data_IF_126418675721
#
_entry.id   IF_126418675721
#
_cell.length_a   1.000
_cell.length_b   1.000
_cell.length_c   1.000
_cell.angle_alpha   90.00
_cell.angle_beta   90.00
_cell.angle_gamma   90.00
#
_symmetry.space_group_name_H-M   'P 1'
#
loop_
_entity.id
_entity.type
_entity.pdbx_description
1 polymer ?
#
# COMPACT_ATOMS: atom_id res chain seq x y z
N UNK A 1 -8.92 59.82 -36.43
CA UNK A 1 -8.14 58.31 -36.40
C UNK A 1 -7.29 58.12 -35.48
N UNK A 2 -7.15 57.43 -35.18
CA UNK A 2 -5.71 56.59 -34.35
C UNK A 2 -6.24 56.62 -32.47
N UNK A 3 -6.03 55.54 -31.72
CA UNK A 3 -5.72 53.72 -31.93
C UNK A 3 -6.23 52.62 -31.20
N UNK A 4 -7.48 52.24 -31.15
CA UNK A 4 -7.84 51.30 -30.15
C UNK A 4 -6.85 50.12 -30.04
N UNK A 5 -5.71 50.57 -29.69
CA UNK A 5 -5.09 49.34 -29.39
C UNK A 5 -3.80 49.25 -28.43
N UNK A 6 -4.91 48.86 -27.19
CA UNK A 6 -3.62 48.71 -26.27
C UNK A 6 -4.62 47.64 -24.73
N UNK A 7 -5.73 47.47 -24.94
CA UNK A 7 -6.60 46.58 -24.13
C UNK A 7 -6.64 44.39 -24.82
N UNK A 8 -5.60 44.39 -25.68
CA UNK A 8 -5.98 42.97 -26.11
C UNK A 8 -5.04 42.04 -25.68
N UNK A 9 -4.16 42.73 -24.81
CA UNK A 9 -2.60 41.94 -25.24
C UNK A 9 -2.36 41.28 -23.20
N UNK A 10 -3.31 41.74 -22.75
CA UNK A 10 -3.30 41.36 -21.33
C UNK A 10 -4.06 40.24 -21.21
N UNK A 11 -5.65 40.47 -22.10
CA UNK A 11 -6.18 39.39 -21.79
C UNK A 11 -5.86 38.01 -22.14
N UNK A 12 -5.15 37.76 -23.56
CA UNK A 12 -4.31 36.37 -23.92
C UNK A 12 -3.35 36.11 -22.87
N UNK A 13 -2.57 36.64 -22.36
CA UNK A 13 -2.11 36.64 -20.84
C UNK A 13 -2.84 35.79 -20.02
N UNK A 14 -3.38 36.20 -19.25
CA UNK A 14 -4.31 35.46 -18.55
C UNK A 14 -5.43 34.33 -18.81
N UNK A 15 -5.30 34.07 -20.16
CA UNK A 15 -5.66 32.80 -20.70
C UNK A 15 -4.86 31.52 -20.63
N UNK A 16 -3.52 32.29 -20.93
CA UNK A 16 -2.45 30.81 -21.44
C UNK A 16 -1.77 30.79 -19.88
N UNK A 17 -2.23 31.18 -18.88
CA UNK A 17 -1.75 30.38 -17.31
C UNK A 17 -2.37 30.00 -16.65
N UNK A 18 -4.24 29.19 -16.95
CA UNK A 18 -5.14 28.54 -16.35
C UNK A 18 -5.02 27.24 -17.18
N UNK A 19 -3.95 26.88 -18.39
CA UNK A 19 -3.89 25.42 -18.90
C UNK A 19 -2.61 25.26 -18.79
N UNK A 20 -2.25 25.11 -17.62
CA UNK A 20 -0.76 24.09 -16.68
C UNK A 20 -2.16 23.90 -15.35
N UNK A 21 -2.94 23.40 -15.34
CA UNK A 21 -3.52 22.25 -14.58
C UNK A 21 -2.57 20.73 -14.43
N UNK A 22 -1.37 20.95 -13.52
CA UNK A 22 -0.71 19.89 -12.36
C UNK A 22 -1.58 19.35 -12.45
N UNK A 23 -1.93 17.90 -13.29
CA UNK A 23 -2.88 16.67 -12.75
C UNK A 23 -1.42 16.08 -12.34
N UNK A 24 -1.61 16.35 -10.64
CA UNK A 24 -1.22 15.25 -10.01
C UNK A 24 -1.57 13.68 -9.87
N UNK A 25 -1.52 13.06 -11.43
CA UNK A 25 -1.68 11.35 -11.18
C UNK A 25 -1.43 10.93 -10.22
N UNK A 26 -1.60 10.33 -9.04
CA UNK A 26 -1.07 9.70 -8.06
C UNK A 26 -1.37 7.93 -8.45
N UNK A 27 0.07 7.67 -8.60
CA UNK A 27 -0.33 6.18 -9.45
C UNK A 27 -0.66 5.32 -8.19
N UNK A 28 -2.15 4.20 -8.82
CA UNK A 28 -2.58 3.31 -7.51
C UNK A 28 -1.34 2.52 -7.13
N UNK A 29 -1.69 1.97 -6.27
CA UNK A 29 -0.50 0.65 -5.51
C UNK A 29 -0.56 -0.77 -6.58
N UNK A 30 0.48 -1.54 -6.49
CA UNK A 30 0.45 -2.68 -6.93
C UNK A 30 0.11 -3.89 -6.19
N UNK A 31 -1.28 -4.32 -6.30
CA UNK A 31 -1.75 -5.03 -5.97
C UNK A 31 -0.78 -6.55 -5.48
N UNK A 32 -0.50 -6.51 -3.82
CA UNK A 32 -0.43 -7.57 -3.74
C UNK A 32 -1.12 -9.04 -3.69
N UNK A 33 -0.55 -10.07 -3.87
CA UNK A 33 -1.03 -11.30 -3.62
C UNK A 33 -1.35 -11.99 -2.23
N UNK A 34 -2.28 -11.70 -1.43
CA UNK A 34 -2.35 -12.08 0.16
C UNK A 34 -2.57 -13.90 0.06
N UNK A 35 -1.89 -14.36 0.70
CA UNK A 35 -1.60 -16.06 1.18
C UNK A 35 -2.02 -16.40 2.51
N UNK A 36 -2.31 -16.81 2.98
CA UNK A 36 -2.22 -17.44 4.81
C UNK A 36 -1.24 -18.87 4.86
N UNK A 37 -0.22 -18.39 5.44
CA UNK A 37 0.91 -19.04 6.20
C UNK A 37 0.97 -19.27 7.60
N UNK A 38 0.49 -20.79 8.20
CA UNK A 38 1.00 -20.75 9.44
C UNK A 38 -0.54 -20.33 10.42
N UNK A 39 -1.95 -19.37 9.89
CA UNK A 39 -2.55 -18.75 10.07
C UNK A 39 -2.42 -17.36 10.46
N UNK A 40 -1.37 -17.08 9.37
CA UNK A 40 -0.83 -15.53 9.40
C UNK A 40 -0.89 -15.26 8.08
N UNK A 41 -1.58 -13.70 7.85
CA UNK A 41 -1.52 -13.16 6.29
C UNK A 41 0.09 -13.22 5.90
N UNK A 42 -0.13 -13.55 4.76
CA UNK A 42 1.76 -13.61 3.73
C UNK A 42 1.31 -12.38 2.94
N UNK A 43 2.16 -11.87 2.29
CA UNK A 43 1.71 -10.54 1.56
C UNK A 43 2.88 -11.31 0.42
N UNK A 44 2.55 -11.35 -1.22
CA UNK A 44 3.30 -11.91 -1.76
C UNK A 44 3.14 -11.12 -3.46
N UNK A 45 4.85 -10.52 -3.82
CA UNK A 45 4.93 -9.64 -4.79
C UNK A 45 4.01 -10.83 -6.24
N UNK A 46 2.93 -9.58 -6.67
CA UNK A 46 1.95 -10.69 -7.79
C UNK A 46 3.02 -11.12 -9.08
N UNK A 47 2.17 -12.36 -9.57
CA UNK A 47 3.02 -13.30 -10.17
C UNK A 47 2.89 -12.27 -12.11
N UNK A 48 1.90 -11.92 -12.29
CA UNK A 48 1.20 -12.02 -13.74
C UNK A 48 0.65 -9.96 -13.69
N UNK A 49 1.45 -9.37 -12.74
CA UNK A 49 1.37 -7.41 -12.94
C UNK A 49 2.51 -7.44 -13.90
N UNK A 50 1.69 -7.02 -15.08
CA UNK A 50 2.95 -5.80 -15.72
C UNK A 50 3.45 -5.13 -15.06
N UNK A 51 3.40 -4.50 -14.35
CA UNK A 51 3.65 -3.04 -13.90
C UNK A 51 4.63 -3.13 -12.40
N UNK A 52 4.06 -4.49 -11.99
CA UNK A 52 5.37 -5.09 -10.74
C UNK A 52 6.89 -5.34 -11.11
N UNK A 53 7.50 -5.06 -10.83
CA UNK A 53 9.34 -5.24 -10.82
C UNK A 53 9.12 -6.89 -10.90
N UNK A 54 9.92 -7.60 -10.92
CA UNK A 54 10.57 -8.95 -11.08
C UNK A 54 11.40 -9.26 -9.73
N UNK A 55 12.07 -8.03 -9.42
CA UNK A 55 12.13 -7.76 -7.88
C UNK A 55 12.33 -6.90 -7.44
N UNK A 56 12.11 -6.83 -6.28
CA UNK A 56 11.97 -5.27 -5.35
C UNK A 56 12.78 -5.77 -4.11
N UNK A 57 13.89 -4.12 -3.72
CA UNK A 57 14.23 -4.52 -2.20
C UNK A 57 13.32 -3.57 -1.95
N UNK A 58 13.23 -4.31 -0.46
CA UNK A 58 12.25 -4.04 0.87
C UNK A 58 13.28 -2.90 1.27
N UNK A 59 12.35 -1.56 1.21
CA UNK A 59 12.71 -0.49 2.21
C UNK A 59 11.73 -0.47 3.76
N UNK A 60 10.43 -0.77 3.63
CA UNK A 60 9.34 -0.53 4.65
C UNK A 60 8.51 -1.82 4.06
N UNK A 61 7.84 -2.44 5.51
CA UNK A 61 6.76 -2.90 5.31
C UNK A 61 6.00 -2.33 6.53
N UNK A 62 4.49 -2.05 6.58
CA UNK A 62 4.04 -2.01 7.47
C UNK A 62 2.04 -2.35 7.32
N UNK A 63 2.21 -2.89 8.45
CA UNK A 63 0.65 -3.54 8.38
C UNK A 63 -0.18 -2.61 9.25
N UNK A 64 -1.51 -2.06 8.97
CA UNK A 64 -2.39 -0.57 9.37
C UNK A 64 -3.42 -0.88 9.53
N UNK A 65 -4.88 -1.00 10.49
CA UNK A 65 -6.42 -0.62 10.44
C UNK A 65 -6.75 0.50 10.03
N UNK A 66 -7.35 1.27 9.19
CA UNK A 66 -8.25 2.40 9.46
C UNK A 66 -9.25 2.29 10.41
N UNK A 67 -9.45 3.45 11.10
CA UNK A 67 -10.57 3.56 11.77
C UNK A 67 -11.40 4.62 11.53
N UNK A 68 -11.37 4.85 10.55
CA UNK A 68 -12.42 5.63 10.08
C UNK A 68 -11.96 7.02 8.83
N UNK A 69 -12.84 7.66 8.36
CA UNK A 69 -12.01 8.83 7.32
C UNK A 69 -11.37 9.79 7.43
N UNK A 70 -11.83 10.29 8.85
CA UNK A 70 -10.52 11.29 9.58
C UNK A 70 -9.86 10.51 10.49
N UNK A 71 -10.11 9.49 10.84
CA UNK A 71 -9.04 9.30 12.43
C UNK A 71 -7.48 8.59 11.61
N UNK A 72 -6.57 8.38 12.47
CA UNK A 72 -5.13 7.87 11.99
C UNK A 72 -5.42 6.67 12.23
N UNK A 73 -4.99 6.03 10.80
CA UNK A 73 -4.94 4.26 11.16
C UNK A 73 -3.74 3.95 12.48
N UNK A 74 -4.73 2.59 13.00
CA UNK A 74 -3.88 2.04 13.77
C UNK A 74 -2.60 0.73 13.32
N UNK A 75 -1.17 1.49 13.42
CA UNK A 75 -0.33 0.64 13.21
C UNK A 75 -0.36 -1.12 13.75
N UNK A 76 -0.28 -2.24 13.14
CA UNK A 76 -0.01 -3.47 13.83
C UNK A 76 1.12 -3.88 13.88
N UNK A 77 2.17 -3.59 12.97
CA UNK A 77 3.47 -4.01 12.40
C UNK A 77 3.95 -3.01 11.64
N UNK A 78 5.29 -3.35 11.90
CA UNK A 78 6.46 -1.83 11.20
C UNK A 78 7.45 -2.21 11.44
N UNK A 79 8.43 -2.39 9.94
CA UNK A 79 9.70 -2.32 10.22
C UNK A 79 9.95 -1.74 9.15
N UNK A 80 11.20 -1.02 9.65
CA UNK A 80 12.40 -0.36 8.31
C UNK A 80 13.53 -1.22 8.24
N UNK A 81 14.06 -1.72 6.69
CA UNK A 81 15.34 -1.78 6.07
C UNK A 81 16.31 -0.58 6.43
N UNK A 82 17.38 -0.38 7.18
CA UNK A 82 18.49 0.89 7.58
C UNK A 82 19.11 0.58 5.97
N UNK A 83 19.79 1.80 5.38
CA UNK A 83 20.44 2.14 4.41
C UNK A 83 22.06 1.05 4.40
N UNK A 84 22.13 1.35 5.63
CA UNK A 84 23.51 0.06 6.32
C UNK A 84 23.37 -1.02 6.42
N UNK A 85 22.17 -1.52 6.39
CA UNK A 85 22.27 -3.06 6.79
C UNK A 85 21.99 -3.74 5.18
N UNK A 86 22.28 -5.26 5.70
CA UNK A 86 22.07 -5.97 4.07
C UNK A 86 21.00 -5.80 3.30
N UNK A 87 20.82 -5.57 2.42
CA UNK A 87 19.36 -5.46 1.74
C UNK A 87 18.89 -6.64 1.65
N UNK A 88 17.44 -6.84 1.77
CA UNK A 88 16.94 -7.98 1.71
C UNK A 88 15.92 -7.35 0.24
N UNK A 89 15.52 -8.71 -0.40
CA UNK A 89 14.97 -8.41 -1.59
C UNK A 89 13.82 -9.61 -1.85
N UNK A 90 12.66 -9.07 -2.64
CA UNK A 90 11.66 -10.25 -2.82
C UNK A 90 11.20 -10.62 -4.35
N UNK A 91 10.92 -11.08 -4.78
CA UNK A 91 10.88 -11.91 -6.35
C UNK A 91 9.38 -12.12 -6.25
N UNK A 92 9.03 -12.12 -7.73
CA UNK A 92 7.40 -12.37 -7.86
C UNK A 92 7.15 -13.90 -7.43
N UNK A 93 5.95 -13.72 -6.86
CA UNK A 93 5.33 -15.23 -5.62
C UNK A 93 6.38 -15.55 -4.66
N UNK A 94 6.99 -14.30 -4.42
CA UNK A 94 7.68 -14.89 -2.94
C UNK A 94 6.69 -13.79 -1.77
N UNK A 95 7.21 -14.18 -0.57
CA UNK A 95 5.98 -13.71 0.56
C UNK A 95 6.45 -12.98 1.63
N UNK A 96 6.49 -12.03 2.11
CA UNK A 96 6.60 -11.74 3.41
C UNK A 96 5.37 -11.99 4.74
N UNK A 97 5.80 -12.68 5.45
CA UNK A 97 4.73 -12.93 6.46
C UNK A 97 4.32 -12.17 7.36
N UNK A 98 3.29 -11.69 8.01
CA UNK A 98 2.74 -10.94 8.95
C UNK A 98 3.82 -11.51 9.87
N UNK A 99 4.17 -10.22 11.17
CA UNK A 99 5.74 -10.63 12.39
C UNK A 99 6.68 -11.23 11.69
N UNK A 100 6.95 -11.86 10.79
CA UNK A 100 8.42 -12.09 10.45
C UNK A 100 9.12 -11.62 10.86
N UNK A 101 10.36 -11.95 11.44
CA UNK A 101 11.66 -11.51 11.82
C UNK A 101 12.47 -11.10 10.53
N UNK A 102 13.12 -9.61 10.27
CA UNK A 102 14.04 -9.60 8.75
C UNK A 102 14.73 -9.52 9.69
N UNK A 103 16.19 -9.73 8.91
CA UNK A 103 17.85 -9.62 9.82
C UNK A 103 18.30 -8.40 9.39
N UNK A 104 18.69 -7.22 10.27
CA UNK A 104 18.76 -5.94 9.88
C UNK A 104 18.14 -4.79 9.61
N UNK A 105 16.73 -5.20 10.23
CA UNK A 105 15.39 -4.53 10.19
C UNK A 105 15.29 -4.04 11.63
N UNK A 106 14.93 -2.80 11.63
CA UNK A 106 14.20 -2.12 12.52
C UNK A 106 12.98 -2.33 12.82
N UNK A 107 12.64 -2.61 13.71
CA UNK A 107 11.20 -2.96 13.97
C UNK A 107 10.55 -1.36 14.84
N UNK A 108 9.94 -1.21 14.28
CA UNK A 108 9.20 0.31 14.82
C UNK A 108 8.25 0.18 15.40
N UNK A 109 7.49 -0.72 14.95
CA UNK A 109 6.43 -1.50 16.33
C UNK A 109 6.24 -3.08 15.92
N UNK A 110 6.54 -3.85 16.97
CA UNK A 110 6.22 -5.20 17.24
C UNK A 110 4.57 -5.42 16.48
N UNK A 111 4.54 -6.78 15.86
CA UNK A 111 3.42 -7.16 15.76
C UNK A 111 2.63 -7.33 16.94
N UNK A 112 1.22 -7.40 16.79
CA UNK A 112 0.28 -7.26 17.83
C UNK A 112 -0.57 -8.15 17.03
N UNK A 113 -1.12 -9.25 17.69
CA UNK A 113 -2.35 -10.10 17.15
C UNK A 113 -3.78 -9.01 16.98
N UNK A 114 -3.72 -9.86 15.66
CA UNK A 114 -4.91 -9.37 14.75
C UNK A 114 -6.01 -9.37 15.13
N UNK A 115 -7.09 -8.40 15.15
CA UNK A 115 -8.30 -8.59 15.86
C UNK A 115 -9.33 -9.45 14.99
N UNK A 116 -10.14 -10.05 15.51
CA UNK A 116 -11.51 -10.85 14.34
C UNK A 116 -12.58 -10.03 13.96
N UNK A 117 -12.85 -9.93 12.36
CA UNK A 117 -14.01 -9.51 11.88
C UNK A 117 -13.36 -8.16 11.41
N UNK A 118 -11.93 -8.00 11.17
CA UNK A 118 -11.22 -6.44 10.85
C UNK A 118 -10.33 -6.84 9.48
N UNK A 119 -11.02 -5.57 8.79
CA UNK A 119 -9.75 -5.30 7.80
C UNK A 119 -8.78 -4.71 8.06
N UNK A 120 -7.48 -4.99 7.36
CA UNK A 120 -6.25 -4.36 7.34
C UNK A 120 -5.58 -4.43 6.47
N UNK A 121 -4.62 -3.24 6.07
CA UNK A 121 -3.85 -3.14 4.91
C UNK A 121 -1.98 -3.67 5.07
N UNK A 122 -1.80 -4.35 4.26
CA UNK A 122 -0.35 -4.41 4.14
C UNK A 122 0.31 -3.93 2.82
N UNK A 123 1.61 -3.13 3.68
CA UNK A 123 2.14 -2.41 2.10
C UNK A 123 3.57 -2.62 2.60
N UNK A 124 4.04 -2.90 1.22
CA UNK A 124 5.95 -2.85 1.01
C UNK A 124 6.02 -2.07 0.41
N UNK A 125 6.73 -0.87 0.96
CA UNK A 125 7.34 0.17 0.13
C UNK A 125 8.95 -0.33 -0.22
N UNK A 126 9.44 -0.23 -1.75
CA UNK A 126 10.80 -0.38 -2.51
C UNK A 126 11.34 0.36 -1.83
N UNK A 127 12.75 0.01 -1.76
CA UNK A 127 14.19 1.20 -2.12
C UNK A 127 14.63 1.61 -3.01
N UNK A 128 14.83 2.24 -3.41
CA UNK A 128 15.36 3.59 -4.55
C UNK A 128 14.72 4.25 -4.65
N UNK A 129 14.53 5.43 -5.88
CA UNK A 129 14.11 6.53 -6.60
C UNK A 129 12.74 6.19 -6.92
N UNK A 130 11.61 6.48 -5.83
CA UNK A 130 10.46 6.20 -6.38
C UNK A 130 9.71 5.57 -7.64
N UNK A 131 9.63 4.23 -6.77
CA UNK A 131 8.32 2.93 -7.35
C UNK A 131 7.20 3.04 -6.57
N UNK A 132 6.10 2.29 -7.40
CA UNK A 132 4.94 2.11 -7.03
C UNK A 132 5.03 1.40 -5.22
N UNK A 133 3.97 1.94 -4.29
CA UNK A 133 4.10 1.18 -2.83
C UNK A 133 3.28 -0.07 -3.58
N UNK A 134 3.57 -1.26 -3.14
CA UNK A 134 2.59 -2.59 -3.16
C UNK A 134 1.60 -2.85 -2.20
N UNK A 135 0.70 -3.15 -1.97
CA UNK A 135 -0.41 -2.67 -1.24
C UNK A 135 -1.29 -3.96 -1.07
N UNK A 136 -2.11 -4.44 -0.04
CA UNK A 136 -3.15 -5.39 -0.51
C UNK A 136 -4.00 -5.45 0.79
N UNK A 137 -5.35 -5.44 0.87
CA UNK A 137 -6.27 -5.63 1.93
C UNK A 137 -6.65 -7.48 2.36
N UNK A 138 -6.43 -7.11 3.15
CA UNK A 138 -7.38 -8.49 3.78
C UNK A 138 -7.90 -9.04 5.44
N UNK A 139 -8.85 -9.18 5.28
CA UNK A 139 -9.65 -9.60 6.28
C UNK A 139 -9.39 -10.97 7.34
N UNK A 140 -9.56 -10.74 8.21
CA UNK A 140 -9.37 -11.99 9.26
C UNK A 140 -10.14 -12.99 10.29
N UNK A 141 -10.92 -14.03 9.76
CA UNK A 141 -12.19 -14.17 10.11
C UNK A 141 -12.17 -15.68 10.79
N UNK A 142 -12.71 -16.05 11.85
CA UNK A 142 -12.86 -16.47 12.77
C UNK A 142 -13.25 -18.08 11.71
N UNK A 143 -12.19 -19.15 11.77
CA UNK A 143 -12.81 -20.89 11.47
C UNK A 143 -13.98 -21.54 11.86
N UNK A 144 -14.46 -21.98 11.62
CA UNK A 144 -14.81 -23.31 11.94
C UNK A 144 -13.83 -24.14 12.74
N UNK A 145 -14.22 -24.82 13.97
CA UNK A 145 -13.52 -25.54 14.68
C UNK A 145 -12.01 -24.40 15.46
N UNK A 146 -11.84 -23.28 15.48
CA UNK A 146 -10.94 -22.78 16.33
C UNK A 146 -9.70 -22.19 15.13
N UNK A 147 -9.10 -21.07 15.65
CA UNK A 147 -8.21 -20.62 14.26
C UNK A 147 -8.35 -19.36 13.56
N UNK A 148 -7.76 -19.12 13.00
CA UNK A 148 -7.61 -17.51 12.02
C UNK A 148 -8.08 -18.30 10.25
N UNK A 149 -9.00 -17.65 9.75
CA UNK A 149 -8.92 -17.66 8.19
C UNK A 149 -8.64 -16.10 7.70
N UNK A 150 -7.65 -15.92 6.92
CA UNK A 150 -7.31 -14.77 5.96
C UNK A 150 -7.96 -14.44 4.74
N UNK A 151 -9.04 -13.74 4.36
CA UNK A 151 -9.82 -13.87 2.96
C UNK A 151 -9.19 -12.22 2.53
N UNK A 152 -9.49 -12.53 1.64
CA UNK A 152 -9.08 -11.62 0.28
C UNK A 152 -10.35 -10.52 0.26
N UNK A 153 -10.90 -9.00 0.36
CA UNK A 153 -11.66 -8.74 -0.44
C UNK A 153 -11.48 -8.54 -1.95
N UNK A 154 -12.63 -8.84 -2.74
CA UNK A 154 -12.46 -8.84 -4.21
C UNK A 154 -14.38 -7.64 -4.44
N UNK A 155 -14.16 -7.56 -5.42
CA UNK A 155 -15.09 -6.69 -6.31
C UNK A 155 -15.95 -6.26 -5.20
N UNK A 156 -16.09 -5.19 -4.42
CA UNK A 156 -16.47 -4.60 -3.05
C UNK A 156 -16.96 -5.28 -2.38
N UNK A 157 -16.91 -6.53 -2.45
CA UNK A 157 -16.93 -7.98 -1.26
C UNK A 157 -15.94 -7.94 -0.04
N UNK A 158 -16.28 -6.97 0.35
CA UNK A 158 -15.75 -6.97 1.85
C UNK A 158 -15.92 -8.40 2.97
N UNK A 159 -14.97 -8.96 3.33
CA UNK A 159 -15.27 -10.39 4.14
C UNK A 159 -15.33 -9.91 5.16
N UNK A 160 -15.33 -8.84 5.98
CA UNK A 160 -15.40 -8.58 6.79
C UNK A 160 -16.86 -7.84 7.19
N UNK A 161 -17.62 -7.51 6.01
CA UNK A 161 -18.66 -6.09 6.63
C UNK A 161 -19.45 -7.30 6.30
N UNK A 162 -19.85 -8.73 6.45
CA UNK A 162 -20.53 -9.62 6.56
C UNK A 162 -21.47 -10.19 7.90
N UNK A 163 -21.58 -9.58 8.40
CA UNK A 163 -21.76 -9.30 9.97
C UNK A 163 -22.89 -8.32 10.29
N UNK A 164 -23.33 -7.05 10.16
CA UNK A 164 -23.91 -6.61 11.11
C UNK A 164 -25.63 -6.72 10.33
#
# INVERSE_FOLDING_TARGET
>A
MQTIFRSSVLGVLACLLCLSRAMATSEAPIELEIRQVDGNPAACLPLNDERAESVIQIRSVGVARPTGPASPDVTYWWFDMPAEAKPVYLKRGECIVYGQRVNGAIVRTQPKPLDLNRTYYISIIPGGDSGPVYSAAFCTLKQPGGGVHIAVPKNDRNPCAANH
#
